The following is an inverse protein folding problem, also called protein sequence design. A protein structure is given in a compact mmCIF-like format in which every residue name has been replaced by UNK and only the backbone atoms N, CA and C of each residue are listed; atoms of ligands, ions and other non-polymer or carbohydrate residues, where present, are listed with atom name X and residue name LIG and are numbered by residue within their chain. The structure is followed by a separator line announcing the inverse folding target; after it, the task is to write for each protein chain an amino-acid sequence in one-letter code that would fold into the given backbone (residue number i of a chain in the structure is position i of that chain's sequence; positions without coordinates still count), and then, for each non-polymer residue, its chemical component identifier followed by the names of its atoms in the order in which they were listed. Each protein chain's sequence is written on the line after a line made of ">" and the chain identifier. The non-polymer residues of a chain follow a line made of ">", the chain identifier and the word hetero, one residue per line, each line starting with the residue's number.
data_IF_113340482976
#
_entry.id   IF_113340482976
#
_cell.length_a   1.000
_cell.length_b   1.000
_cell.length_c   1.000
_cell.angle_alpha   90.00
_cell.angle_beta   90.00
_cell.angle_gamma   90.00
#
_symmetry.space_group_name_H-M   'P 1'
#
loop_
_entity.id
_entity.type
_entity.pdbx_description
1 polymer ?
#
# COMPACT_ATOMS: atom_id res chain seq x y z
N UNK A 1 -15.54 -13.74 -7.20
CA UNK A 1 -14.67 -12.20 -7.55
C UNK A 1 -14.56 -11.86 -8.68
N UNK A 2 -15.68 -11.15 -9.39
CA UNK A 2 -15.30 -10.98 -11.26
C UNK A 2 -14.23 -10.67 -11.67
N UNK A 3 -13.90 -11.41 -13.02
CA UNK A 3 -12.64 -10.97 -13.27
C UNK A 3 -12.27 -9.67 -14.46
N UNK A 4 -13.72 -10.04 -14.77
CA UNK A 4 -14.20 -8.66 -15.94
C UNK A 4 -13.61 -7.20 -15.89
N UNK A 5 -13.39 -6.91 -14.37
CA UNK A 5 -12.84 -5.72 -14.03
C UNK A 5 -11.99 -5.79 -13.41
N UNK A 6 -10.44 -6.71 -13.95
CA UNK A 6 -9.43 -6.32 -13.55
C UNK A 6 -8.55 -6.03 -15.37
N UNK A 7 -8.53 -5.02 -15.73
CA UNK A 7 -7.64 -5.00 -16.74
C UNK A 7 -6.12 -4.89 -16.87
N UNK A 8 -6.10 -6.31 -17.37
CA UNK A 8 -4.08 -6.43 -17.19
C UNK A 8 -3.66 -4.73 -17.69
N UNK A 9 -2.68 -4.37 -17.11
CA UNK A 9 -2.02 -2.92 -17.10
C UNK A 9 -0.72 -3.28 -18.01
N UNK A 10 -0.60 -2.57 -18.73
CA UNK A 10 1.02 -2.48 -19.63
C UNK A 10 2.25 -1.74 -18.50
N UNK A 11 3.13 -2.30 -19.60
CA UNK A 11 4.63 -1.30 -18.95
C UNK A 11 4.43 0.06 -18.84
N UNK A 12 4.14 0.25 -20.36
CA UNK A 12 3.53 1.69 -20.44
C UNK A 12 3.29 2.52 -19.92
N UNK A 13 1.80 1.91 -19.25
CA UNK A 13 0.66 2.42 -18.50
C UNK A 13 1.49 2.67 -17.10
N UNK A 14 2.00 1.72 -16.43
CA UNK A 14 2.75 1.88 -15.62
C UNK A 14 3.77 2.92 -14.83
N UNK A 15 4.60 2.76 -15.95
CA UNK A 15 5.66 4.05 -16.11
C UNK A 15 5.10 5.44 -15.93
N UNK A 16 3.75 5.99 -16.16
CA UNK A 16 3.45 6.85 -15.78
C UNK A 16 2.70 7.14 -14.41
N UNK A 17 2.44 6.24 -13.43
CA UNK A 17 2.26 6.52 -12.14
C UNK A 17 3.06 7.17 -11.19
N UNK A 18 4.73 7.46 -11.35
CA UNK A 18 4.73 8.31 -10.45
C UNK A 18 4.76 9.74 -10.85
N UNK A 19 4.65 9.98 -12.03
CA UNK A 19 4.08 11.14 -12.38
C UNK A 19 2.67 11.65 -11.48
N UNK A 20 1.77 10.54 -12.12
CA UNK A 20 0.12 11.04 -11.95
C UNK A 20 0.35 11.33 -10.01
N UNK A 21 1.31 10.54 -9.15
CA UNK A 21 1.41 10.94 -7.66
C UNK A 21 2.18 11.79 -7.53
N UNK A 22 3.16 12.53 -8.18
CA UNK A 22 3.68 13.83 -8.06
C UNK A 22 2.28 14.93 -8.02
N UNK A 23 1.94 14.27 -8.86
CA UNK A 23 0.42 15.86 -9.41
C UNK A 23 -0.70 15.94 -7.65
N UNK A 24 -0.70 14.98 -7.49
CA UNK A 24 -1.16 14.78 -6.12
C UNK A 24 -1.32 15.43 -4.44
N UNK A 25 -1.87 16.48 -4.26
CA UNK A 25 -1.75 16.67 -2.79
C UNK A 25 -1.39 15.65 -1.92
N UNK A 26 -0.63 16.07 -0.37
CA UNK A 26 -0.30 14.93 0.17
C UNK A 26 -1.60 14.43 1.33
N UNK A 27 -2.85 14.96 0.95
CA UNK A 27 -3.75 14.34 1.70
C UNK A 27 -4.21 13.01 0.64
N UNK A 28 -4.07 13.51 -0.71
CA UNK A 28 -4.66 12.63 -1.36
C UNK A 28 -3.72 11.57 -1.61
N UNK A 29 -1.91 11.53 -1.46
CA UNK A 29 -1.26 10.62 -1.86
C UNK A 29 -1.58 9.34 -0.44
N UNK A 30 -1.59 9.99 0.51
CA UNK A 30 -2.24 9.32 1.63
C UNK A 30 -3.32 8.42 1.60
N UNK A 31 -4.91 9.32 1.39
CA UNK A 31 -5.39 8.15 1.18
C UNK A 31 -5.36 7.10 0.27
N UNK A 32 -4.96 7.20 -1.07
CA UNK A 32 -4.50 5.86 -1.60
C UNK A 32 -3.74 5.20 -1.12
N UNK A 33 -2.69 5.59 -0.79
CA UNK A 33 -1.72 4.71 -0.20
C UNK A 33 -2.25 3.48 1.03
N UNK A 34 -3.17 4.46 2.01
CA UNK A 34 -4.23 4.14 2.56
C UNK A 34 -5.11 2.75 1.91
N UNK A 35 -5.42 3.37 1.11
CA UNK A 35 -6.80 2.44 0.47
C UNK A 35 -5.78 1.27 -0.12
N UNK A 36 -4.78 1.58 -0.55
CA UNK A 36 -3.41 0.32 -1.85
C UNK A 36 -3.12 -0.74 -0.35
N UNK A 37 -3.04 -0.46 0.59
CA UNK A 37 -2.65 -1.40 1.76
C UNK A 37 -4.24 -1.69 2.24
N UNK A 38 -4.77 -1.55 2.69
CA UNK A 38 -6.15 -1.80 3.14
C UNK A 38 -6.43 -2.92 1.82
N UNK A 39 -6.19 -2.89 0.65
CA UNK A 39 -6.33 -3.98 -0.24
C UNK A 39 -5.40 -5.27 -0.26
N UNK A 40 -4.27 -4.63 0.00
CA UNK A 40 -3.21 -5.59 0.10
C UNK A 40 -3.06 -6.20 1.58
N UNK A 41 -3.58 -6.21 2.73
CA UNK A 41 -3.46 -6.90 3.67
C UNK A 41 -5.12 -6.98 4.08
N UNK A 42 -6.18 -7.35 2.93
CA UNK A 42 -7.52 -7.37 3.47
C UNK A 42 -8.27 -6.88 4.04
N UNK A 43 -8.20 -5.77 4.70
CA UNK A 43 -8.39 -4.50 5.54
C UNK A 43 -9.64 -3.46 4.28
N UNK A 44 -10.13 -4.02 3.22
CA UNK A 44 -11.13 -2.81 2.60
C UNK A 44 -12.18 -2.73 3.32
N UNK A 45 -12.62 -1.40 3.29
CA UNK A 45 -13.06 -0.70 4.11
C UNK A 45 -13.27 -0.69 5.70
N UNK A 46 -12.24 -1.17 6.15
CA UNK A 46 -12.37 -1.36 8.12
C UNK A 46 -11.09 -0.17 8.34
N UNK A 47 -11.70 -0.04 9.42
CA UNK A 47 -10.20 0.40 10.02
C UNK A 47 -8.90 0.37 10.05
N UNK A 48 -7.77 0.87 10.12
CA UNK A 48 -6.75 0.76 9.37
C UNK A 48 -5.84 -0.14 11.09
N UNK A 49 -5.77 -1.04 11.38
CA UNK A 49 -5.15 -2.02 12.64
C UNK A 49 -4.07 -1.10 13.03
N UNK A 50 -4.03 -0.41 14.48
CA UNK A 50 -2.97 -0.17 15.14
C UNK A 50 -1.69 -0.78 14.69
N UNK A 51 -0.70 -0.57 14.00
CA UNK A 51 0.19 -0.91 13.79
C UNK A 51 1.18 -0.45 14.83
N UNK A 52 1.33 -1.76 15.81
CA UNK A 52 2.30 -1.86 16.92
C UNK A 52 3.43 -1.38 16.10
N UNK A 53 3.97 -0.23 16.75
CA UNK A 53 5.39 0.11 16.26
C UNK A 53 6.32 -0.59 17.01
N UNK A 54 6.73 -1.36 16.42
CA UNK A 54 7.88 -2.70 15.86
C UNK A 54 8.78 -1.34 16.24
N UNK A 55 8.92 -1.02 16.85
CA UNK A 55 10.25 -0.27 17.20
C UNK A 55 10.87 -1.68 16.83
N UNK A 56 12.09 -1.20 15.43
CA UNK A 56 12.99 -1.93 15.37
C UNK A 56 13.93 -2.14 16.45
N UNK A 57 13.73 -2.47 17.52
CA UNK A 57 14.64 -3.03 18.66
C UNK A 57 15.32 -4.44 18.73
N UNK A 58 16.26 -4.19 17.83
CA UNK A 58 17.21 -4.95 17.88
C UNK A 58 17.29 -6.74 17.65
N UNK A 59 17.06 -7.49 16.55
CA UNK A 59 17.60 -9.11 16.54
C UNK A 59 18.94 -9.10 17.51
N UNK A 60 18.36 -9.51 18.71
CA UNK A 60 19.66 -10.27 19.31
C UNK A 60 19.02 -11.50 18.93
N UNK A 61 20.01 -12.21 18.13
CA UNK A 61 20.17 -13.79 17.94
C UNK A 61 20.27 -14.15 19.10
N UNK A 62 20.18 -14.56 20.28
CA UNK A 62 20.33 -15.70 20.96
C UNK A 62 20.74 -16.95 20.64
N UNK A 63 21.76 -17.56 20.47
CA UNK A 63 22.93 -18.54 20.29
C UNK A 63 23.03 -18.79 21.57
N UNK A 64 22.29 -19.91 22.20
CA UNK A 64 22.43 -20.58 23.36
C UNK A 64 22.33 -21.89 22.64
#
# INVERSE_FOLDING_TARGET
>A
MDKTNFKKQSLKEANQHPAYYKTLSKVENAIIFKTMMQVAYGFVGKEWPPMEKVFTGMRKIHND
#
